data_IF_421265147411
#
_entry.id   IF_421265147411
#
_cell.length_a   1.000
_cell.length_b   1.000
_cell.length_c   1.000
_cell.angle_alpha   90.00
_cell.angle_beta   90.00
_cell.angle_gamma   90.00
#
_symmetry.space_group_name_H-M   'P 1'
#
loop_
_entity.id
_entity.type
_entity.pdbx_description
1 polymer ?
#
# COMPACT_ATOMS: atom_id res chain seq x y z
N UNK A 1 -6.70 20.21 -9.96
CA UNK A 1 -6.55 18.62 -10.75
C UNK A 1 -5.59 18.06 -9.59
N UNK A 2 -6.08 16.92 -9.12
CA UNK A 2 -5.00 15.88 -8.14
C UNK A 2 -4.30 15.14 -8.47
N UNK A 3 -2.73 15.12 -8.37
CA UNK A 3 -2.07 14.20 -8.21
C UNK A 3 -1.31 12.79 -7.77
N UNK A 4 -1.40 11.64 -8.33
CA UNK A 4 -1.04 10.54 -7.45
C UNK A 4 0.21 10.60 -8.16
N UNK A 5 1.46 10.56 -7.20
CA UNK A 5 2.59 9.88 -7.92
C UNK A 5 3.11 8.88 -7.44
N UNK A 6 3.32 7.71 -8.18
CA UNK A 6 3.60 6.14 -8.22
C UNK A 6 4.19 5.66 -8.49
N UNK A 7 5.22 4.62 -7.36
CA UNK A 7 6.13 3.55 -8.23
C UNK A 7 5.45 2.02 -7.74
N UNK A 8 5.96 1.67 -9.25
CA UNK A 8 5.86 0.10 -9.16
C UNK A 8 6.51 -0.77 -9.20
N UNK A 9 6.81 -2.11 -8.95
CA UNK A 9 7.40 -2.94 -8.80
C UNK A 9 6.81 -4.24 -8.68
N UNK A 10 6.72 -4.82 -10.00
CA UNK A 10 6.01 -6.33 -10.52
C UNK A 10 7.26 -7.24 -10.29
N UNK A 11 8.48 -7.54 -9.50
CA UNK A 11 9.44 -8.25 -9.70
C UNK A 11 9.77 -8.41 -8.38
N UNK A 12 9.65 -7.99 -7.48
CA UNK A 12 10.33 -8.09 -5.94
C UNK A 12 9.89 -6.57 -5.38
N UNK A 13 9.85 -6.76 -3.74
CA UNK A 13 9.96 -5.72 -3.15
C UNK A 13 11.22 -5.20 -2.55
N UNK A 14 11.26 -4.29 -3.06
CA UNK A 14 12.68 -3.40 -2.26
C UNK A 14 13.07 -2.95 -0.88
N UNK A 15 14.32 -3.26 -0.34
CA UNK A 15 14.54 -2.73 0.98
C UNK A 15 13.45 -1.62 1.87
N UNK A 16 13.23 -1.75 2.72
CA UNK A 16 12.45 -0.92 3.69
C UNK A 16 13.05 0.92 3.60
N UNK A 17 14.12 0.86 3.68
CA UNK A 17 14.83 2.44 3.38
C UNK A 17 14.13 2.87 1.87
N UNK A 18 14.26 1.96 1.17
CA UNK A 18 14.23 2.25 -0.47
C UNK A 18 12.60 2.44 -0.40
N UNK A 19 11.60 1.78 0.11
CA UNK A 19 10.14 1.89 -0.12
C UNK A 19 9.75 3.22 0.32
N UNK A 20 10.25 3.82 1.73
CA UNK A 20 10.27 4.92 2.47
C UNK A 20 10.82 6.29 1.63
N UNK A 21 12.01 5.93 0.91
CA UNK A 21 12.67 6.99 -0.02
C UNK A 21 11.56 7.39 -1.07
N UNK A 22 11.11 6.22 -1.61
CA UNK A 22 10.15 6.70 -2.79
C UNK A 22 9.07 7.39 -1.97
N UNK A 23 8.30 7.15 -1.12
CA UNK A 23 6.95 7.99 -0.38
C UNK A 23 7.18 9.31 -0.19
N UNK A 24 8.70 9.92 0.44
CA UNK A 24 8.94 10.78 0.50
C UNK A 24 9.70 11.56 -0.48
N UNK A 25 10.16 11.07 -1.74
CA UNK A 25 10.79 11.59 -2.90
C UNK A 25 8.65 12.16 -4.04
N UNK A 26 8.01 11.16 -3.95
CA UNK A 26 6.71 11.73 -4.35
C UNK A 26 6.22 12.93 -3.83
N UNK A 27 6.08 12.92 -2.27
CA UNK A 27 5.33 13.63 -1.37
C UNK A 27 6.63 15.44 -1.90
N UNK A 28 7.88 15.15 -1.56
CA UNK A 28 8.90 16.36 -2.20
C UNK A 28 8.34 17.10 -3.79
N UNK A 29 8.46 16.17 -4.69
CA UNK A 29 7.56 16.40 -5.48
C UNK A 29 6.55 17.23 -5.96
N UNK A 30 5.86 17.13 -4.67
CA UNK A 30 4.21 17.86 -5.02
C UNK A 30 3.02 16.89 -5.14
N UNK A 31 3.02 15.93 -4.96
CA UNK A 31 2.02 14.57 -5.11
C UNK A 31 1.33 14.81 -4.00
N UNK A 32 -0.31 15.09 -4.62
CA UNK A 32 -1.67 15.06 -3.69
C UNK A 32 -1.27 13.73 -2.57
N UNK A 33 -1.01 12.50 -3.39
CA UNK A 33 -1.32 11.00 -2.72
C UNK A 33 0.18 10.41 -3.21
N UNK A 34 1.02 10.32 -2.59
CA UNK A 34 2.24 9.23 -2.96
C UNK A 34 2.08 7.76 -2.83
N UNK A 35 2.25 6.89 -3.67
CA UNK A 35 1.73 5.90 -3.86
C UNK A 35 2.92 4.43 -4.39
N UNK A 36 3.25 3.70 -3.50
CA UNK A 36 4.03 2.45 -3.68
C UNK A 36 3.55 0.96 -4.23
N UNK A 37 3.65 0.73 -4.85
CA UNK A 37 2.82 -1.02 -5.04
C UNK A 37 4.52 -1.89 -5.25
N UNK A 38 4.83 -3.73 -4.71
CA UNK A 38 5.47 -3.90 -4.74
C UNK A 38 5.32 -5.58 -4.75
N UNK A 39 5.95 -6.24 -5.45
CA UNK A 39 5.74 -7.69 -5.71
C UNK A 39 6.50 -8.18 -4.56
N UNK A 40 5.65 -9.51 -3.48
CA UNK A 40 6.59 -10.40 -2.55
C UNK A 40 7.45 -11.56 -3.14
N UNK A 41 8.22 -12.11 -2.51
CA UNK A 41 8.31 -13.32 -2.32
C UNK A 41 8.23 -14.04 -1.48
N UNK A 42 7.38 -13.60 -0.97
CA UNK A 42 7.01 -14.10 0.60
C UNK A 42 7.09 -13.53 1.20
N UNK A 43 6.07 -13.60 3.07
CA UNK A 43 5.80 -13.12 3.98
C UNK A 43 6.68 -11.92 4.75
N UNK A 44 7.84 -12.35 4.58
CA UNK A 44 8.77 -11.38 5.04
C UNK A 44 8.91 -9.36 4.01
N UNK A 45 8.68 -9.76 2.87
CA UNK A 45 8.61 -8.84 1.74
C UNK A 45 7.55 -8.01 2.70
N UNK A 46 6.30 -8.74 3.11
CA UNK A 46 5.09 -7.92 2.93
C UNK A 46 4.73 -7.29 4.51
N UNK A 47 6.00 -7.77 5.29
CA UNK A 47 6.31 -7.36 7.07
C UNK A 47 6.87 -5.86 6.62
N UNK A 48 8.23 -6.09 5.06
CA UNK A 48 9.17 -4.93 4.67
C UNK A 48 8.13 -3.82 4.43
N UNK A 49 7.22 -4.26 3.12
CA UNK A 49 6.73 -2.93 3.07
C UNK A 49 5.62 -2.00 4.41
N UNK A 50 5.11 -2.77 4.89
CA UNK A 50 4.07 -2.28 6.09
C UNK A 50 5.13 -2.21 6.80
N UNK A 51 6.08 -2.02 7.70
CA UNK A 51 7.44 -1.42 7.78
C UNK A 51 7.36 -0.01 7.54
N UNK A 52 7.76 0.04 6.26
CA UNK A 52 8.41 0.77 5.52
C UNK A 52 7.00 2.19 5.49
N UNK A 53 5.78 1.76 5.29
CA UNK A 53 4.52 2.48 5.34
C UNK A 53 4.54 3.00 6.78
N UNK A 54 4.31 2.31 7.75
CA UNK A 54 4.41 2.64 9.38
C UNK A 54 5.58 3.83 9.41
N UNK A 55 6.81 3.69 8.98
CA UNK A 55 7.30 4.54 8.98
C UNK A 55 7.45 5.68 8.42
N UNK A 56 7.09 5.64 7.14
CA UNK A 56 6.87 7.19 6.52
C UNK A 56 5.37 8.12 6.84
N UNK A 57 4.33 6.87 7.56
CA UNK A 57 3.27 7.92 8.05
C UNK A 57 3.80 8.58 9.37
N UNK A 58 4.72 7.84 10.46
CA UNK A 58 5.24 8.63 11.89
C UNK A 58 6.02 9.71 12.03
N UNK A 59 7.14 9.35 10.72
CA UNK A 59 8.08 10.39 10.40
C UNK A 59 7.65 11.86 10.04
N UNK A 60 7.39 11.55 8.23
CA UNK A 60 7.23 12.65 7.39
C UNK A 60 6.44 13.03 6.33
N UNK A 61 5.90 11.72 6.05
CA UNK A 61 4.69 11.20 5.01
C UNK A 61 3.27 12.04 6.03
N UNK A 62 2.82 13.29 5.50
CA UNK A 62 1.64 14.10 6.49
C UNK A 62 0.23 13.99 5.23
N UNK A 63 0.64 14.06 3.99
CA UNK A 63 -0.12 13.80 3.02
C UNK A 63 -1.11 12.02 3.13
N UNK A 64 -1.91 12.19 2.10
CA UNK A 64 -2.70 10.65 2.12
C UNK A 64 -1.70 10.23 1.31
N UNK A 65 -1.21 8.77 1.62
CA UNK A 65 -0.79 7.31 0.82
C UNK A 65 -0.80 6.38 0.62
N UNK A 66 -0.74 5.60 -0.34
CA UNK A 66 -1.21 4.38 -0.90
C UNK A 66 0.00 3.36 -0.48
N UNK A 67 -0.02 1.75 0.21
CA UNK A 67 0.75 1.03 0.03
C UNK A 67 0.69 -0.26 0.03
N UNK A 68 1.00 -1.07 -1.17
CA UNK A 68 -0.17 -2.57 -1.62
C UNK A 68 1.54 -3.58 -2.06
N UNK A 69 1.23 -4.48 -1.27
CA UNK A 69 2.45 -5.84 -1.36
C UNK A 69 1.36 -6.67 -2.64
N UNK A 70 1.53 -6.40 -3.74
CA UNK A 70 0.73 -7.58 -4.94
C UNK A 70 0.73 -8.82 -4.45
N UNK A 71 -0.06 -9.54 -5.33
CA UNK A 71 -0.27 -10.84 -4.96
C UNK A 71 -1.16 -11.59 -4.01
N UNK A 72 -1.08 -12.53 -3.82
CA UNK A 72 -1.76 -13.38 -2.88
C UNK A 72 -1.57 -13.13 -1.43
N UNK A 73 -0.16 -13.70 -1.24
CA UNK A 73 0.55 -13.51 -0.18
C UNK A 73 0.76 -11.84 0.39
N UNK A 74 0.74 -10.92 -0.78
CA UNK A 74 0.23 -9.46 -0.37
C UNK A 74 -1.47 -8.95 0.41
N UNK A 75 -2.70 -10.10 0.41
CA UNK A 75 -3.83 -9.70 0.76
C UNK A 75 -3.69 -8.92 1.48
N UNK A 76 -3.01 -9.39 2.93
CA UNK A 76 -3.45 -8.35 4.42
C UNK A 76 -2.57 -7.45 4.19
N UNK A 77 -2.10 -6.96 3.97
CA UNK A 77 -1.25 -5.49 3.13
C UNK A 77 -2.71 -4.57 2.39
N UNK A 78 -3.58 -5.37 1.82
CA UNK A 78 -4.83 -4.55 1.03
C UNK A 78 -6.30 -4.68 1.95
N UNK A 79 -6.22 -5.12 2.98
CA UNK A 79 -7.19 -5.22 4.44
C UNK A 79 -6.36 -4.75 5.44
N UNK A 80 -5.38 -4.92 5.69
CA UNK A 80 -5.01 -3.99 7.36
C UNK A 80 -3.78 -2.73 7.06
N UNK A 81 -3.57 -2.50 5.53
CA UNK A 81 -2.72 -1.47 5.21
C UNK A 81 -3.14 -0.32 5.99
N UNK A 82 -4.09 0.03 6.36
CA UNK A 82 -4.57 1.45 6.64
C UNK A 82 -4.37 1.58 8.30
N UNK A 83 -4.32 0.09 8.73
CA UNK A 83 -3.62 0.44 10.46
C UNK A 83 -2.13 1.20 10.64
N UNK A 84 -1.38 0.70 9.53
CA UNK A 84 -0.07 1.08 9.03
C UNK A 84 0.17 2.69 8.35
N UNK A 85 -1.08 3.12 8.05
CA UNK A 85 -1.22 4.16 7.55
C UNK A 85 -1.18 4.67 6.29
N UNK A 86 -1.92 3.39 5.82
CA UNK A 86 -2.41 3.74 3.82
C UNK A 86 -3.59 3.66 4.10
N UNK A 87 -4.03 5.14 3.34
CA UNK A 87 -5.37 6.14 3.50
C UNK A 87 -6.23 5.53 1.91
N UNK A 88 -6.00 4.54 1.55
CA UNK A 88 -6.75 3.83 0.05
C UNK A 88 -6.31 2.15 -0.31
N UNK A 89 -7.07 1.77 0.04
CA UNK A 89 -7.05 0.04 -0.63
C UNK A 89 -7.94 0.13 -1.92
N UNK A 90 -7.01 -1.54 -3.07
CA UNK A 90 -7.88 -1.24 -3.96
C UNK A 90 -8.34 -2.77 -3.95
N UNK A 91 -9.51 -2.68 -4.50
CA UNK A 91 -10.31 -3.76 -4.83
C UNK A 91 -11.02 -4.54 -6.01
N UNK A 92 -11.52 -5.21 -6.10
CA UNK A 92 -12.32 -5.98 -7.56
C UNK A 92 -13.48 -5.06 -7.54
N UNK A 93 -13.84 -4.20 -8.59
CA UNK A 93 -15.03 -3.91 -8.27
C UNK A 93 -15.92 -4.79 -9.79
N UNK A 94 -15.23 -5.32 -10.91
CA UNK A 94 -16.02 -6.57 -11.72
C UNK A 94 -15.24 -6.92 -12.14
N UNK A 95 -13.48 -6.60 -12.98
CA UNK A 95 -12.70 -7.40 -13.01
C UNK A 95 -11.45 -6.78 -12.38
N UNK A 96 -10.43 -7.58 -12.49
CA UNK A 96 -9.47 -7.73 -11.28
C UNK A 96 -8.66 -7.11 -12.23
N UNK A 97 -7.45 -5.77 -11.85
CA UNK A 97 -6.71 -5.33 -12.43
C UNK A 97 -5.19 -5.28 -11.88
N UNK A 98 -5.20 -6.84 -11.12
CA UNK A 98 -3.85 -6.53 -10.52
C UNK A 98 -3.77 -7.49 -9.71
N UNK A 99 -2.37 -8.68 -9.83
CA UNK A 99 -2.73 -9.92 -9.15
C UNK A 99 -3.37 -9.79 -7.30
N UNK A 100 -4.00 -10.36 -6.73
CA UNK A 100 -3.96 -10.45 -5.39
C UNK A 100 -5.35 -9.40 -4.99
N UNK A 101 -5.64 -9.17 -5.78
CA UNK A 101 -6.94 -7.85 -5.60
C UNK A 101 -8.22 -8.53 -4.83
N UNK A 102 -8.50 -8.53 -3.73
CA UNK A 102 -9.82 -9.06 -3.40
C UNK A 102 -10.53 -8.39 -3.47
N UNK A 103 -12.41 -8.99 -3.93
CA UNK A 103 -13.61 -8.60 -4.24
C UNK A 103 -14.45 -7.50 -3.61
N UNK A 104 -14.86 -6.00 -3.69
CA UNK A 104 -14.92 -5.20 -3.03
C UNK A 104 -15.88 -5.47 -1.51
N UNK A 105 -16.70 -6.68 -1.64
CA UNK A 105 -17.55 -7.13 -1.20
C UNK A 105 -16.81 -8.04 -0.06
N UNK A 106 -16.00 -8.51 -0.31
CA UNK A 106 -14.81 -9.61 0.40
C UNK A 106 -14.40 -8.60 1.61
N UNK A 107 -13.38 -7.50 0.73
CA UNK A 107 -12.43 -7.09 1.49
C UNK A 107 -13.11 -5.55 2.26
N UNK A 108 -14.68 -5.39 1.94
CA UNK A 108 -15.21 -4.71 3.01
C UNK A 108 -15.58 -5.42 4.24
N UNK A 109 -16.27 -6.39 4.08
CA UNK A 109 -15.93 -7.51 5.34
C UNK A 109 -15.08 -7.34 6.15
N UNK A 110 -13.73 -7.83 5.00
CA UNK A 110 -12.82 -8.22 6.14
C UNK A 110 -12.41 -7.45 6.86
N UNK A 111 -12.17 -5.96 6.17
CA UNK A 111 -11.96 -4.44 6.89
C UNK A 111 -13.15 -4.14 7.85
N UNK A 112 -14.19 -4.19 7.83
CA UNK A 112 -15.46 -4.59 9.15
C UNK A 112 -14.69 -5.04 10.55
N UNK A 113 -13.82 -5.74 10.26
CA UNK A 113 -12.98 -6.80 11.64
C UNK A 113 -11.74 -6.09 12.12
N UNK A 114 -11.12 -4.71 11.47
CA UNK A 114 -10.27 -3.79 11.68
C UNK A 114 -10.48 -2.29 11.80
N UNK A 115 -11.58 -1.69 11.22
CA UNK A 115 -11.93 -0.46 11.66
C UNK A 115 -13.22 -0.31 11.86
N UNK A 116 -14.11 -0.96 12.29
CA UNK A 116 -15.50 -0.48 12.92
C UNK A 116 -15.12 0.16 14.25
N UNK A 117 -15.01 1.32 14.83
CA UNK A 117 -15.11 1.94 15.82
C UNK A 117 -15.94 2.86 15.52
#
# INVERSE_FOLDING_TARGET
VKIILSYHNFTETPSEPFIYAKLVEAQTAGADISKVAVMPKDHGDVLTLLSATNKARNEIVKGPMVTMSMGPEGAVSRLAGGLFGSDITFAIGMQSSAPGQIPITELKSGMASFYNT
#
